data_IF_927190775377
#
_entry.id   IF_927190775377
#
_cell.length_a   1.000
_cell.length_b   1.000
_cell.length_c   1.000
_cell.angle_alpha   90.00
_cell.angle_beta   90.00
_cell.angle_gamma   90.00
#
_symmetry.space_group_name_H-M   'P 1'
#
loop_
_entity.id
_entity.type
_entity.pdbx_description
1 polymer ?
#
# COMPACT_ATOMS: atom_id res chain seq x y z
N UNK A 1 31.23 -28.57 -25.85
CA UNK A 1 29.90 -28.56 -26.41
C UNK A 1 29.00 -29.09 -25.37
N UNK A 2 28.89 -29.93 -24.34
CA UNK A 2 27.86 -30.32 -24.13
C UNK A 2 27.21 -29.62 -23.06
N UNK A 3 28.36 -28.56 -21.80
CA UNK A 3 28.21 -28.08 -21.12
C UNK A 3 27.76 -26.43 -21.24
N UNK A 4 27.86 -25.84 -22.86
CA UNK A 4 27.09 -25.29 -23.27
C UNK A 4 25.82 -25.03 -23.71
N UNK A 5 25.21 -26.74 -23.86
CA UNK A 5 23.79 -26.63 -24.04
C UNK A 5 23.08 -26.76 -22.85
N UNK A 6 23.69 -27.23 -21.53
CA UNK A 6 23.56 -27.19 -20.30
C UNK A 6 23.16 -26.49 -19.83
N UNK A 7 23.83 -25.01 -19.61
CA UNK A 7 23.78 -23.36 -19.55
C UNK A 7 22.55 -23.12 -20.25
N UNK A 8 22.12 -23.28 -21.35
CA UNK A 8 21.17 -22.91 -22.17
C UNK A 8 20.07 -23.07 -21.82
N UNK A 9 19.62 -25.06 -21.55
CA UNK A 9 18.50 -25.12 -21.12
C UNK A 9 18.73 -24.39 -19.83
N UNK A 10 19.29 -24.39 -18.43
CA UNK A 10 19.25 -24.08 -17.12
C UNK A 10 18.32 -22.45 -17.46
N UNK A 11 19.27 -21.57 -18.08
CA UNK A 11 18.54 -20.22 -18.99
C UNK A 11 17.04 -20.27 -19.38
N UNK A 12 16.48 -21.43 -20.17
CA UNK A 12 15.84 -21.11 -20.67
C UNK A 12 14.28 -22.19 -19.70
N UNK A 13 14.71 -22.63 -18.80
CA UNK A 13 13.46 -23.17 -17.76
C UNK A 13 14.02 -22.42 -16.40
N UNK A 14 14.03 -21.05 -16.45
CA UNK A 14 14.24 -20.52 -15.52
C UNK A 14 12.60 -20.76 -14.67
N UNK A 15 12.26 -21.51 -13.35
CA UNK A 15 10.93 -21.26 -12.95
C UNK A 15 10.84 -20.14 -12.23
N UNK A 16 9.79 -19.17 -13.29
CA UNK A 16 9.33 -17.88 -12.26
C UNK A 16 8.64 -18.53 -10.83
N UNK A 17 9.51 -18.37 -9.71
CA UNK A 17 9.24 -18.21 -8.41
C UNK A 17 7.53 -17.26 -8.56
N UNK A 18 6.73 -17.80 -8.14
CA UNK A 18 5.61 -17.00 -7.88
C UNK A 18 5.79 -16.44 -6.37
N UNK A 19 6.88 -15.71 -6.58
CA UNK A 19 7.24 -14.72 -5.25
C UNK A 19 6.50 -13.09 -5.99
N UNK A 20 5.06 -13.19 -5.15
CA UNK A 20 4.88 -11.43 -5.46
C UNK A 20 5.24 -10.67 -4.95
N UNK A 21 5.91 -9.68 -6.08
CA UNK A 21 6.63 -8.27 -6.23
C UNK A 21 5.87 -7.67 -4.98
N UNK A 22 6.67 -7.39 -3.84
CA UNK A 22 6.05 -5.87 -2.75
C UNK A 22 5.72 -5.14 -3.67
N UNK A 23 4.67 -3.98 -4.26
CA UNK A 23 4.88 -3.26 -4.36
C UNK A 23 4.22 -1.93 -3.44
N UNK A 24 5.19 -0.85 -3.48
CA UNK A 24 4.47 0.03 -2.69
C UNK A 24 3.19 1.26 -2.68
N UNK A 25 2.55 0.83 -1.72
CA UNK A 25 1.69 2.05 -1.77
C UNK A 25 1.77 3.56 -2.03
N UNK A 26 2.43 3.41 -3.01
CA UNK A 26 3.07 5.53 -3.52
C UNK A 26 4.12 5.76 -2.17
N UNK A 27 3.93 6.83 -1.78
CA UNK A 27 4.93 7.28 -0.59
C UNK A 27 4.32 6.70 0.65
N UNK A 28 3.48 5.98 0.67
CA UNK A 28 3.14 5.44 1.96
C UNK A 28 2.55 6.70 3.31
N UNK A 29 2.96 6.78 4.41
CA UNK A 29 2.39 7.36 5.40
C UNK A 29 3.61 8.66 5.64
N UNK A 30 3.74 9.28 5.82
CA UNK A 30 4.63 10.66 6.23
C UNK A 30 4.20 11.68 7.58
N UNK A 31 5.24 11.99 8.31
CA UNK A 31 5.18 13.26 9.75
C UNK A 31 4.56 14.36 8.84
N UNK A 32 3.95 15.33 9.88
CA UNK A 32 3.95 16.56 9.57
C UNK A 32 5.01 17.44 9.43
N UNK A 33 6.43 16.92 10.12
CA UNK A 33 7.19 17.62 10.49
C UNK A 33 8.50 16.56 10.22
N UNK A 34 9.76 17.14 9.17
CA UNK A 34 10.74 15.67 8.96
C UNK A 34 11.12 15.10 10.57
N UNK A 35 11.45 15.62 11.61
CA UNK A 35 12.25 15.40 12.67
C UNK A 35 10.92 13.94 13.47
N UNK A 36 9.79 14.13 13.34
CA UNK A 36 8.64 12.61 13.55
C UNK A 36 8.64 11.99 12.67
N UNK A 37 9.22 10.57 13.77
CA UNK A 37 8.17 8.85 13.01
C UNK A 37 6.86 9.43 12.35
N UNK A 38 6.79 8.23 11.28
CA UNK A 38 5.48 8.30 10.98
C UNK A 38 5.11 6.44 10.98
N UNK A 39 4.66 5.98 12.29
CA UNK A 39 4.03 4.90 12.51
C UNK A 39 2.66 4.38 12.26
N UNK A 40 2.58 3.56 11.39
CA UNK A 40 1.57 2.65 11.46
C UNK A 40 1.30 1.90 12.72
N UNK A 41 -0.01 1.72 12.79
CA UNK A 41 0.02 0.93 14.78
C UNK A 41 -0.97 -0.21 14.17
N UNK A 42 -1.81 0.31 13.12
CA UNK A 42 -3.19 -0.85 12.81
C UNK A 42 -3.83 -0.82 11.35
N UNK A 43 -3.87 -1.91 11.06
CA UNK A 43 -4.33 -1.87 9.41
C UNK A 43 -5.28 -2.74 9.16
N UNK A 44 -6.42 -2.67 8.82
CA UNK A 44 -7.54 -3.50 8.11
C UNK A 44 -7.78 -3.64 6.97
N UNK A 45 -7.85 -4.41 6.10
CA UNK A 45 -8.07 -5.10 4.50
C UNK A 45 -9.34 -4.73 4.42
N UNK A 46 -10.23 -4.19 4.04
CA UNK A 46 -11.53 -4.35 3.00
C UNK A 46 -11.16 -5.34 2.05
N UNK A 47 -11.79 -6.91 2.40
CA UNK A 47 -11.76 -7.48 0.84
C UNK A 47 -13.03 -7.40 0.30
N UNK A 48 -14.08 -6.60 0.19
CA UNK A 48 -15.03 -6.20 -0.27
C UNK A 48 -14.76 -5.08 -1.52
N UNK A 49 -14.31 -4.45 -0.78
CA UNK A 49 -14.17 -2.83 -1.90
C UNK A 49 -12.24 -2.78 -2.61
N UNK A 50 -11.94 -3.77 -2.07
CA UNK A 50 -10.36 -3.86 -1.71
C UNK A 50 -9.69 -2.69 -1.37
N UNK A 51 -10.02 -1.94 -0.26
CA UNK A 51 -9.34 -0.84 0.41
C UNK A 51 -8.58 -1.20 1.60
N UNK A 52 -7.40 -0.60 2.13
CA UNK A 52 -6.77 -1.34 3.19
C UNK A 52 -6.83 0.39 4.07
N UNK A 53 -7.53 0.13 5.26
CA UNK A 53 -7.29 1.33 6.31
C UNK A 53 -6.24 1.01 7.29
N UNK A 54 -5.42 2.05 7.32
CA UNK A 54 -4.18 2.17 8.01
C UNK A 54 -4.47 3.30 9.07
N UNK A 55 -4.27 2.74 10.51
CA UNK A 55 -4.12 3.88 11.65
C UNK A 55 -2.65 3.88 12.20
N UNK A 56 -2.56 5.08 13.00
CA UNK A 56 -1.20 5.17 13.76
C UNK A 56 -0.48 6.70 13.69
N UNK A 57 0.49 7.03 14.18
CA UNK A 57 0.92 8.49 14.31
C UNK A 57 1.56 9.03 13.08
N UNK A 58 0.69 9.22 11.75
CA UNK A 58 1.17 9.86 11.07
C UNK A 58 0.05 10.85 10.80
N UNK A 59 0.90 12.08 9.53
CA UNK A 59 -0.25 13.50 9.42
C UNK A 59 -0.19 12.89 7.60
N UNK A 60 0.15 12.56 7.39
CA UNK A 60 -0.12 12.21 5.76
C UNK A 60 0.34 11.01 4.94
N UNK A 61 -0.95 10.88 4.06
CA UNK A 61 -0.88 9.83 3.50
C UNK A 61 -1.02 9.83 2.02
N UNK A 62 0.82 9.60 1.53
CA UNK A 62 0.68 10.11 0.12
C UNK A 62 0.96 11.55 0.57
N UNK A 63 0.16 12.26 -0.45
CA UNK A 63 0.23 13.83 -0.59
C UNK A 63 -0.91 14.30 -0.15
N UNK A 64 -2.05 13.14 0.32
CA UNK A 64 -3.17 13.89 1.41
C UNK A 64 -2.49 13.86 2.92
N UNK A 65 -3.25 15.34 3.56
CA UNK A 65 -3.79 15.25 4.82
C UNK A 65 -4.46 14.48 5.15
N UNK A 66 -3.98 13.46 6.47
CA UNK A 66 -4.98 12.06 6.85
C UNK A 66 -4.43 11.86 8.26
N UNK A 67 -4.61 12.77 9.09
CA UNK A 67 -4.37 13.18 10.50
C UNK A 67 -5.03 11.56 11.36
N UNK A 68 -3.49 10.69 11.39
CA UNK A 68 -3.71 9.37 12.19
C UNK A 68 -4.96 8.03 11.44
N UNK A 69 -5.45 8.41 10.45
CA UNK A 69 -5.91 7.53 9.28
C UNK A 69 -5.97 7.81 8.16
N UNK A 70 -5.70 6.60 7.36
CA UNK A 70 -5.34 6.66 6.53
C UNK A 70 -6.08 5.64 5.68
N UNK A 71 -6.57 5.86 4.11
CA UNK A 71 -7.54 4.74 3.03
C UNK A 71 -6.79 4.79 1.99
N UNK A 72 -6.10 3.56 1.35
CA UNK A 72 -5.64 3.43 0.37
C UNK A 72 -6.88 2.22 -0.37
N UNK A 73 -7.37 3.35 -1.89
CA UNK A 73 -8.22 2.30 -2.68
C UNK A 73 -7.85 1.92 -3.40
N UNK A 74 -6.32 1.09 -3.69
CA UNK A 74 -5.78 0.11 -4.59
C UNK A 74 -5.14 0.98 -5.46
N UNK A 75 -4.92 2.47 -5.82
CA UNK A 75 -4.22 3.13 -6.25
C UNK A 75 -3.92 3.96 -6.31
N UNK A 76 -4.39 4.77 -4.87
CA UNK A 76 -4.16 6.21 -4.81
C UNK A 76 -4.83 5.77 -2.99
N UNK A 77 -4.05 7.06 -2.61
CA UNK A 77 -4.22 7.57 -0.89
C UNK A 77 -5.39 8.63 -0.81
N UNK A 78 -6.79 7.92 0.21
CA UNK A 78 -8.24 9.13 0.20
C UNK A 78 -7.75 9.67 1.42
N UNK A 79 -8.28 11.38 1.47
CA UNK A 79 -7.85 12.29 2.58
C UNK A 79 -8.83 12.29 3.38
N UNK A 80 -8.26 12.13 4.98
CA UNK A 80 -10.09 11.62 5.73
C UNK A 80 -9.84 13.01 6.39
N UNK A 81 -9.22 14.33 6.11
CA UNK A 81 -9.37 15.46 6.74
C UNK A 81 -10.64 16.08 7.13
N UNK A 82 -11.47 15.60 6.76
CA UNK A 82 -12.91 16.59 5.87
C UNK A 82 -13.78 15.51 6.99
N UNK A 83 -13.58 15.68 8.59
CA UNK A 83 -14.65 14.55 9.37
C UNK A 83 -15.94 14.87 9.78
N UNK A 84 -16.51 15.74 8.32
CA UNK A 84 -17.64 16.17 8.28
C UNK A 84 -18.47 16.46 6.72
N UNK A 85 -17.65 15.58 6.00
CA UNK A 85 -18.55 15.33 4.93
C UNK A 85 -19.14 14.41 5.23
N UNK A 86 -20.49 13.66 6.21
CA UNK A 86 -20.87 12.80 5.90
C UNK A 86 -20.70 11.94 4.71
N UNK A 87 -19.99 10.62 4.84
CA UNK A 87 -19.76 9.61 3.76
C UNK A 87 -21.65 9.43 3.81
N UNK A 88 -21.94 9.56 2.83
CA UNK A 88 -23.31 9.46 2.77
C UNK A 88 -23.70 7.93 3.49
N UNK A 89 -24.93 7.67 4.32
CA UNK A 89 -25.55 6.68 4.53
C UNK A 89 -25.57 5.41 3.29
N UNK A 90 -25.02 3.74 3.90
CA UNK A 90 -24.78 3.34 3.22
C UNK A 90 -26.42 3.00 2.93
N UNK A 91 -26.90 2.78 1.52
CA UNK A 91 -27.66 2.98 0.89
C UNK A 91 -28.26 1.43 0.96
N UNK A 92 -29.49 1.18 1.65
CA UNK A 92 -29.56 -0.41 1.45
C UNK A 92 -30.10 -0.81 0.11
#
# INVERSE_FOLDING_TARGET
MKYVIYCLIALAFHNSVYAQTWLPLGEGVQPEHSYQSADVKSMVFDSVNKWLYVGGDFYYAGDKVSRMMGIWNGTSWISTEKPNAYLGSPVA
#
